data_IF_894786809579
#
_entry.id   IF_894786809579
#
_cell.length_a   1.000
_cell.length_b   1.000
_cell.length_c   1.000
_cell.angle_alpha   90.00
_cell.angle_beta   90.00
_cell.angle_gamma   90.00
#
_symmetry.space_group_name_H-M   'P 1'
#
loop_
_entity.id
_entity.type
_entity.pdbx_description
1 polymer ?
#
# COMPACT_ATOMS: atom_id res chain seq x y z
N UNK A 1 -18.97 7.87 -29.69
CA UNK A 1 -17.93 7.26 -29.14
C UNK A 1 -16.63 7.47 -29.25
N UNK A 2 -16.60 7.89 -28.06
CA UNK A 2 -15.00 8.73 -28.11
C UNK A 2 -14.27 8.06 -26.39
N UNK A 3 -13.75 7.17 -26.54
CA UNK A 3 -13.01 6.75 -25.33
C UNK A 3 -11.75 7.40 -25.54
N UNK A 4 -11.29 8.53 -23.93
CA UNK A 4 -10.27 9.76 -23.93
C UNK A 4 -9.16 8.62 -23.12
N UNK A 5 -7.94 8.48 -23.16
CA UNK A 5 -6.53 8.25 -22.66
C UNK A 5 -7.21 9.32 -21.37
N UNK A 6 -6.28 8.22 -20.22
CA UNK A 6 -6.14 7.96 -19.12
C UNK A 6 -4.89 7.79 -18.58
N UNK A 7 -4.10 7.27 -19.36
CA UNK A 7 -2.33 6.89 -18.86
C UNK A 7 -1.11 8.15 -18.82
N UNK A 8 -1.38 9.09 -19.24
CA UNK A 8 -0.29 10.00 -19.56
C UNK A 8 -0.06 10.87 -18.97
N UNK A 9 -1.38 11.49 -17.57
CA UNK A 9 -0.54 12.22 -16.29
C UNK A 9 -0.37 11.87 -14.98
N UNK A 10 -0.11 10.51 -14.75
CA UNK A 10 0.39 10.07 -13.27
C UNK A 10 1.55 10.16 -13.39
N UNK A 11 2.48 10.12 -14.19
CA UNK A 11 3.86 10.00 -14.10
C UNK A 11 4.81 10.93 -13.48
N UNK A 12 3.95 12.03 -14.44
CA UNK A 12 5.12 13.38 -14.07
C UNK A 12 4.94 14.32 -12.50
N UNK A 13 3.96 13.42 -11.79
CA UNK A 13 3.97 14.32 -10.08
C UNK A 13 4.42 13.57 -9.48
N UNK A 14 4.91 12.13 -9.79
CA UNK A 14 5.92 11.49 -8.73
C UNK A 14 7.61 11.92 -8.80
N UNK A 15 7.88 12.63 -9.64
CA UNK A 15 9.09 13.40 -9.65
C UNK A 15 8.90 14.30 -8.87
N UNK A 16 8.36 15.61 -8.42
CA UNK A 16 8.33 16.61 -8.16
C UNK A 16 8.02 16.23 -6.29
N UNK A 17 7.26 15.10 -6.15
CA UNK A 17 6.76 14.74 -4.66
C UNK A 17 8.30 14.08 -3.88
N UNK A 18 9.74 14.78 -4.54
CA UNK A 18 10.88 13.62 -3.89
C UNK A 18 11.54 14.70 -3.35
N UNK A 19 11.14 16.28 -3.21
CA UNK A 19 12.28 17.57 -2.70
C UNK A 19 11.80 17.93 -1.23
N UNK A 20 10.38 16.96 -0.46
CA UNK A 20 10.03 17.27 0.47
C UNK A 20 9.71 16.30 1.79
N UNK A 21 10.61 15.20 1.62
CA UNK A 21 10.36 13.93 2.43
C UNK A 21 11.15 14.03 3.59
N UNK A 22 10.80 14.21 4.47
CA UNK A 22 11.53 13.50 5.87
C UNK A 22 12.50 12.39 5.96
N UNK A 23 13.35 12.32 6.82
CA UNK A 23 14.40 11.10 6.94
C UNK A 23 13.90 9.93 7.19
N UNK A 24 13.45 9.39 6.42
CA UNK A 24 12.98 7.95 7.04
C UNK A 24 13.73 6.94 7.63
N UNK A 25 12.87 6.68 9.11
CA UNK A 25 14.13 5.72 9.76
C UNK A 25 14.18 4.17 9.30
N UNK A 26 15.30 3.95 9.72
CA UNK A 26 15.83 2.35 9.11
C UNK A 26 14.68 1.57 8.98
N UNK A 27 15.09 0.37 7.90
CA UNK A 27 14.25 -0.75 7.60
C UNK A 27 13.65 -1.64 9.07
N UNK A 28 14.35 -1.26 10.25
CA UNK A 28 13.66 -1.91 11.13
C UNK A 28 12.19 -1.84 12.17
N UNK A 29 12.11 -0.66 11.42
CA UNK A 29 10.81 0.30 11.81
C UNK A 29 9.50 -0.39 11.03
N UNK A 30 9.79 -0.71 9.91
CA UNK A 30 8.59 -1.22 9.16
C UNK A 30 8.00 -2.31 9.36
N UNK A 31 6.72 -1.93 9.37
CA UNK A 31 5.39 -2.90 9.55
C UNK A 31 5.38 -4.03 8.08
N UNK A 32 5.09 -4.75 8.06
CA UNK A 32 4.25 -5.71 6.85
C UNK A 32 3.54 -6.48 7.45
N UNK A 33 2.41 -6.79 6.52
CA UNK A 33 1.20 -6.80 7.19
C UNK A 33 -0.06 -7.83 6.05
N UNK A 34 -0.26 -8.63 6.21
CA UNK A 34 -1.63 -9.20 5.42
C UNK A 34 -2.94 -9.29 6.53
N UNK A 35 -4.30 -8.82 5.60
CA UNK A 35 -5.70 -9.37 6.36
C UNK A 35 -5.99 -10.36 5.58
N UNK A 36 -5.80 -11.45 6.66
CA UNK A 36 -6.44 -12.94 5.93
C UNK A 36 -7.40 -13.05 7.11
N UNK A 37 -8.61 -13.64 6.04
CA UNK A 37 -10.26 -13.87 6.96
C UNK A 37 -10.64 -15.20 6.66
N UNK A 38 -9.72 -16.01 5.90
CA UNK A 38 -9.79 -17.37 5.62
C UNK A 38 -9.56 -18.52 6.80
N UNK A 39 -9.90 -19.76 7.33
CA UNK A 39 -9.43 -20.92 7.92
C UNK A 39 -7.72 -20.57 8.66
N UNK A 40 -7.67 -20.65 9.59
CA UNK A 40 -6.11 -19.97 9.72
C UNK A 40 -5.60 -21.81 10.02
N UNK A 41 -6.19 -22.48 10.01
CA UNK A 41 -5.23 -24.10 9.89
C UNK A 41 -5.31 -24.55 8.32
N UNK A 42 -5.55 -23.77 7.85
CA UNK A 42 -5.81 -24.07 6.22
C UNK A 42 -4.96 -23.50 5.36
N UNK A 43 -3.96 -22.24 6.33
CA UNK A 43 -3.23 -21.85 5.74
C UNK A 43 -1.80 -22.88 5.26
N UNK A 44 -1.49 -22.47 4.34
CA UNK A 44 -0.07 -23.03 3.44
C UNK A 44 1.36 -22.06 4.02
N UNK A 45 1.16 -20.81 4.78
CA UNK A 45 1.75 -20.20 5.27
C UNK A 45 3.27 -20.40 6.27
N UNK A 46 4.58 -20.59 6.30
CA UNK A 46 5.23 -20.57 6.96
C UNK A 46 5.38 -18.88 8.31
N UNK A 47 4.99 -19.04 8.93
CA UNK A 47 4.49 -18.02 9.64
C UNK A 47 6.36 -17.29 10.46
N UNK A 48 6.98 -18.63 10.69
CA UNK A 48 8.35 -18.23 11.03
C UNK A 48 9.30 -17.33 9.89
N UNK A 49 8.95 -17.76 8.76
CA UNK A 49 10.17 -17.56 7.66
C UNK A 49 9.27 -16.44 7.00
N UNK A 50 7.81 -15.56 7.43
CA UNK A 50 6.75 -15.06 6.43
C UNK A 50 7.61 -13.65 6.27
N UNK A 51 8.45 -13.09 7.40
CA UNK A 51 8.84 -11.85 7.15
C UNK A 51 7.52 -10.80 7.61
N UNK A 52 6.42 -11.35 8.42
CA UNK A 52 5.45 -10.34 8.56
C UNK A 52 5.73 -10.42 9.86
N UNK A 53 5.32 -9.01 10.14
CA UNK A 53 4.96 -8.13 11.86
C UNK A 53 4.07 -8.63 12.55
N UNK A 54 2.99 -8.60 11.51
CA UNK A 54 1.37 -8.90 12.20
C UNK A 54 0.54 -9.84 11.03
N UNK A 55 -0.70 -10.35 11.39
CA UNK A 55 -1.56 -10.77 10.68
C UNK A 55 -2.86 -10.33 11.12
N UNK A 56 -3.81 -10.16 10.23
CA UNK A 56 -5.26 -9.29 10.76
C UNK A 56 -6.01 -10.34 10.17
N UNK A 57 -6.70 -11.06 11.19
CA UNK A 57 -7.54 -12.17 10.90
C UNK A 57 -9.17 -12.47 11.43
N UNK A 58 -9.66 -13.19 10.80
CA UNK A 58 -11.45 -13.41 11.20
C UNK A 58 -12.20 -14.49 12.28
N UNK A 59 -10.51 -15.74 11.90
CA UNK A 59 -10.98 -16.93 12.47
C UNK A 59 -10.49 -16.97 14.13
N UNK A 60 -11.04 -17.03 15.17
CA UNK A 60 -10.78 -17.18 16.72
C UNK A 60 -10.41 -18.65 17.11
N UNK A 61 -9.87 -19.44 16.42
CA UNK A 61 -9.42 -20.96 17.13
C UNK A 61 -7.51 -20.09 17.22
N UNK A 62 -8.05 -20.30 19.06
CA UNK A 62 -6.91 -20.19 19.86
C UNK A 62 -5.65 -20.90 19.28
N UNK A 63 -5.61 -22.46 19.44
CA UNK A 63 -4.36 -23.46 19.03
C UNK A 63 -4.20 -22.99 17.68
N UNK A 64 -4.78 -22.44 16.72
CA UNK A 64 -3.55 -21.76 15.58
C UNK A 64 -2.93 -20.49 15.71
N UNK A 65 -4.17 -19.27 16.81
CA UNK A 65 -3.47 -18.03 16.75
C UNK A 65 -2.28 -18.30 17.87
N UNK A 66 -2.35 -19.18 18.51
CA UNK A 66 -1.11 -19.32 19.43
C UNK A 66 0.20 -20.05 18.60
N UNK A 67 -0.11 -20.70 17.51
CA UNK A 67 1.11 -21.28 16.44
C UNK A 67 1.56 -20.26 15.72
N UNK A 68 0.67 -19.11 15.83
CA UNK A 68 1.23 -17.71 14.50
C UNK A 68 2.24 -16.53 15.78
N UNK A 69 1.73 -16.36 16.89
CA UNK A 69 2.24 -15.96 18.19
C UNK A 69 3.79 -16.50 18.19
N UNK A 70 3.43 -18.23 18.48
CA UNK A 70 5.11 -18.33 18.75
C UNK A 70 6.45 -18.46 17.50
N UNK A 71 5.41 -17.53 16.00
CA UNK A 71 6.19 -17.26 15.12
C UNK A 71 6.61 -15.93 15.04
N UNK A 72 6.54 -15.37 16.25
CA UNK A 72 7.09 -13.82 16.68
C UNK A 72 6.09 -12.91 15.36
N UNK A 73 5.04 -13.65 15.17
CA UNK A 73 4.01 -12.09 14.42
C UNK A 73 2.93 -12.24 15.00
N UNK A 74 2.30 -10.93 15.59
CA UNK A 74 1.14 -10.38 16.32
C UNK A 74 -0.09 -10.59 15.55
N UNK A 75 -1.23 -10.98 16.38
CA UNK A 75 -2.23 -11.14 15.97
C UNK A 75 -3.19 -10.01 15.91
N UNK A 76 -4.16 -10.11 15.39
CA UNK A 76 -5.42 -8.56 15.72
C UNK A 76 -6.42 -9.44 14.90
N UNK A 77 -7.24 -9.33 15.82
CA UNK A 77 -8.71 -9.63 15.46
C UNK A 77 -9.33 -8.99 15.10
N UNK A 78 -10.38 -9.17 13.72
CA UNK A 78 -11.09 -8.74 12.88
C UNK A 78 -12.56 -8.62 13.47
N UNK A 79 -12.98 -7.11 13.74
CA UNK A 79 -14.82 -6.72 13.91
C UNK A 79 -15.12 -5.83 13.31
N UNK A 80 -16.05 -5.65 12.40
CA UNK A 80 -17.11 -4.80 12.05
C UNK A 80 -17.80 -4.12 13.16
N UNK A 81 -17.27 -3.01 13.33
CA UNK A 81 -17.94 -2.06 14.43
C UNK A 81 -19.12 -1.20 13.95
N UNK A 82 -18.69 -0.92 12.76
CA UNK A 82 -19.69 0.26 11.54
C UNK A 82 -21.26 -0.57 11.70
N UNK A 83 -21.25 -1.55 10.80
CA UNK A 83 -22.83 -2.31 11.00
C UNK A 83 -23.35 -2.82 11.93
N UNK A 84 -22.47 -3.61 12.70
CA UNK A 84 -23.24 -3.74 14.33
C UNK A 84 -23.79 -2.56 14.75
N UNK A 85 -22.66 -2.02 14.94
CA UNK A 85 -23.29 -0.59 15.53
C UNK A 85 -24.74 -0.33 15.22
N UNK A 86 -24.78 0.47 13.98
CA UNK A 86 -26.09 0.42 13.30
C UNK A 86 -27.13 -0.63 13.56
N UNK A 87 -26.97 -2.01 13.61
CA UNK A 87 -28.09 -3.06 13.67
C UNK A 87 -28.38 -2.97 14.92
N UNK A 88 -27.56 -2.34 16.05
CA UNK A 88 -27.86 -2.73 17.69
C UNK A 88 -29.04 -1.60 18.03
N UNK A 89 -29.84 -2.59 18.38
CA UNK A 89 -30.96 -1.84 19.06
C UNK A 89 -30.48 -0.55 20.42
N UNK A 90 -29.71 -1.30 21.21
CA UNK A 90 -29.39 -0.52 22.48
C UNK A 90 -27.75 -0.43 22.92
N UNK A 91 -26.80 0.51 22.08
CA UNK A 91 -25.93 0.90 22.03
C UNK A 91 -24.74 0.65 23.30
N UNK A 92 -25.38 0.62 24.62
CA UNK A 92 -24.63 0.09 25.75
C UNK A 92 -24.52 -1.26 25.38
N UNK A 93 -25.39 -1.74 25.08
CA UNK A 93 -25.50 -3.42 25.42
C UNK A 93 -24.56 -3.52 24.34
N UNK A 94 -23.98 -2.84 23.05
CA UNK A 94 -23.47 -3.32 21.86
C UNK A 94 -22.13 -2.69 22.39
N UNK A 95 -21.85 -2.13 23.23
CA UNK A 95 -20.23 -1.77 23.74
C UNK A 95 -19.78 -2.69 24.04
N UNK A 96 -20.97 -3.25 25.55
CA UNK A 96 -20.43 -4.05 26.41
C UNK A 96 -20.41 -5.32 25.38
N UNK A 97 -20.46 -5.76 24.68
CA UNK A 97 -20.62 -6.79 23.86
C UNK A 97 -19.35 -7.26 23.05
N UNK A 98 -18.86 -5.75 22.83
CA UNK A 98 -17.25 -6.02 22.09
C UNK A 98 -16.43 -5.65 23.34
N UNK A 99 -16.66 -5.09 24.55
CA UNK A 99 -15.91 -5.26 25.24
C UNK A 99 -16.04 -6.77 26.16
N UNK A 100 -16.74 -7.52 26.20
CA UNK A 100 -16.49 -8.91 26.61
C UNK A 100 -15.89 -9.58 25.76
N UNK A 101 -16.24 -9.25 23.97
CA UNK A 101 -15.12 -9.81 23.21
C UNK A 101 -14.03 -9.79 23.94
N UNK A 102 -13.46 -8.06 23.95
CA UNK A 102 -12.26 -7.94 23.79
C UNK A 102 -11.54 -8.99 25.60
N UNK A 103 -12.06 -9.21 26.25
CA UNK A 103 -12.17 -9.67 27.62
C UNK A 103 -11.34 -10.79 27.23
N UNK A 104 -12.51 -11.92 26.22
CA UNK A 104 -12.88 -13.35 25.86
C UNK A 104 -11.35 -13.34 25.25
N UNK A 105 -10.67 -12.68 24.75
CA UNK A 105 -9.40 -13.11 23.38
C UNK A 105 -8.15 -12.21 23.85
N UNK A 106 -8.03 -12.89 25.44
CA UNK A 106 -6.39 -12.14 26.15
C UNK A 106 -5.74 -13.13 25.28
N UNK A 107 -5.80 -13.98 24.11
CA UNK A 107 -4.70 -14.79 23.71
C UNK A 107 -3.94 -13.74 21.97
N UNK A 108 -4.65 -12.91 22.02
CA UNK A 108 -4.36 -12.11 20.38
C UNK A 108 -3.71 -10.92 21.26
N UNK A 109 -2.96 -10.18 20.19
CA UNK A 109 -1.94 -9.31 20.40
C UNK A 109 -2.82 -7.33 20.34
N UNK A 110 -4.14 -8.10 19.62
CA UNK A 110 -5.12 -6.56 19.28
C UNK A 110 -5.68 -6.75 18.70
N UNK A 111 -6.82 -5.83 18.40
CA UNK A 111 -7.96 -5.94 17.32
C UNK A 111 -8.31 -4.86 16.28
N UNK A 112 -8.51 -5.08 15.38
CA UNK A 112 -8.39 -4.52 13.76
C UNK A 112 -10.61 -4.10 13.51
N UNK A 113 -10.91 -2.88 13.56
CA UNK A 113 -11.55 -2.28 13.65
C UNK A 113 -12.42 -1.71 12.05
N UNK A 114 -13.13 -2.48 11.88
CA UNK A 114 -13.43 -2.47 10.51
C UNK A 114 -15.01 -1.55 10.43
N UNK A 115 -15.08 -0.96 8.72
CA UNK A 115 -16.46 -0.42 9.20
C UNK A 115 -16.85 1.36 9.94
N UNK A 116 -15.47 1.50 10.24
CA UNK A 116 -15.63 2.91 10.98
C UNK A 116 -15.53 3.98 10.13
N UNK A 117 -16.85 4.09 9.51
CA UNK A 117 -17.09 5.62 8.51
C UNK A 117 -18.49 5.58 8.90
N UNK A 118 -18.84 6.32 8.85
CA UNK A 118 -20.67 6.86 8.80
C UNK A 118 -21.32 6.26 7.76
N UNK A 119 -20.77 5.73 6.53
CA UNK A 119 -21.05 5.54 5.54
C UNK A 119 -22.36 4.10 6.52
N UNK A 120 -21.44 3.22 7.10
CA UNK A 120 -21.78 2.32 7.98
C UNK A 120 -22.83 2.69 9.20
N UNK A 121 -22.10 3.45 10.67
CA UNK A 121 -22.58 3.53 11.81
C UNK A 121 -23.89 4.42 11.48
N UNK A 122 -23.97 5.72 10.45
CA UNK A 122 -24.96 6.28 10.50
C UNK A 122 -24.15 7.38 10.45
N UNK A 123 -24.56 8.58 9.37
CA UNK A 123 -23.73 9.84 9.54
C UNK A 123 -24.41 10.77 11.03
N UNK A 124 -25.78 10.72 11.25
CA UNK A 124 -26.11 11.46 12.56
C UNK A 124 -25.46 11.00 13.84
N UNK A 125 -24.96 9.90 13.80
CA UNK A 125 -24.76 9.15 15.30
C UNK A 125 -23.02 9.24 15.17
N UNK A 126 -22.57 10.22 14.74
CA UNK A 126 -21.00 10.21 14.57
C UNK A 126 -20.81 10.26 16.26
N UNK A 127 -21.04 11.49 16.70
CA UNK A 127 -20.74 11.90 18.51
C UNK A 127 -20.66 10.53 19.26
N UNK A 128 -21.89 9.82 19.11
CA UNK A 128 -22.53 8.61 19.49
C UNK A 128 -21.16 7.66 19.40
N UNK A 129 -20.68 7.73 18.34
CA UNK A 129 -20.30 6.54 18.06
C UNK A 129 -19.19 6.57 18.29
N UNK A 130 -18.69 7.50 18.15
CA UNK A 130 -16.76 8.60 19.04
C UNK A 130 -16.68 7.94 19.94
N UNK A 131 -17.58 8.75 21.29
CA UNK A 131 -17.64 7.99 22.43
C UNK A 131 -17.70 6.70 22.89
N UNK A 132 -18.63 6.07 22.01
CA UNK A 132 -18.43 4.70 22.09
C UNK A 132 -17.22 3.60 21.97
N UNK A 133 -16.76 4.24 20.78
CA UNK A 133 -15.27 3.59 20.48
C UNK A 133 -13.97 4.21 21.37
N UNK A 134 -14.41 5.36 21.69
CA UNK A 134 -13.08 5.78 22.69
C UNK A 134 -13.33 4.96 23.75
N UNK A 135 -14.50 4.41 24.53
CA UNK A 135 -14.33 3.83 25.99
C UNK A 135 -14.21 2.49 25.33
N UNK A 136 -13.93 1.37 24.34
CA UNK A 136 -13.69 0.61 23.58
C UNK A 136 -12.35 0.61 23.33
N UNK A 137 -11.75 1.29 22.87
CA UNK A 137 -10.04 1.20 22.63
C UNK A 137 -9.48 1.61 24.32
N UNK A 138 -10.09 2.69 25.22
CA UNK A 138 -9.54 2.90 26.42
C UNK A 138 -9.56 0.96 27.17
N UNK A 139 -10.66 0.28 26.65
CA UNK A 139 -10.75 -1.01 27.56
C UNK A 139 -9.91 -1.91 26.58
N UNK A 140 -9.42 -1.88 25.56
CA UNK A 140 -8.66 -2.52 25.15
C UNK A 140 -7.37 -2.42 25.72
N UNK A 141 -6.78 -1.05 25.70
CA UNK A 141 -5.25 -0.93 26.43
C UNK A 141 -4.95 -1.02 27.53
N UNK A 142 -6.17 -1.30 28.57
CA UNK A 142 -6.49 -1.85 30.13
C UNK A 142 -6.16 -3.11 30.08
N UNK A 143 -6.16 -3.64 29.05
CA UNK A 143 -5.90 -5.23 29.00
C UNK A 143 -4.66 -5.34 27.99
N UNK A 144 -3.67 -4.48 28.06
CA UNK A 144 -2.21 -3.80 27.32
C UNK A 144 -2.29 -5.09 25.90
N UNK A 145 -3.27 -4.73 25.17
CA UNK A 145 -3.50 -5.21 23.82
C UNK A 145 -3.80 -3.63 22.74
N UNK A 146 -3.77 -3.95 21.29
CA UNK A 146 -3.67 -2.97 20.71
C UNK A 146 -4.58 -2.95 19.53
N UNK A 147 -4.79 -1.57 18.74
CA UNK A 147 -6.29 -1.30 18.08
C UNK A 147 -5.31 -0.86 16.56
N UNK A 148 -6.03 -1.67 15.88
CA UNK A 148 -6.16 -0.73 14.08
C UNK A 148 -7.70 -0.09 13.77
N UNK A 149 -7.55 0.53 13.88
CA UNK A 149 -9.11 1.75 12.63
C UNK A 149 -9.07 1.53 10.90
N UNK A 150 -9.52 0.92 10.72
CA UNK A 150 -10.58 1.43 8.94
C UNK A 150 -11.39 1.82 8.65
N UNK A 151 -11.00 3.14 8.07
CA UNK A 151 -12.56 3.70 7.56
C UNK A 151 -12.16 4.84 7.33
N UNK A 152 -12.88 6.40 7.69
CA UNK A 152 -12.58 7.38 7.09
C UNK A 152 -11.01 8.40 8.15
N UNK A 153 -10.47 9.51 7.37
CA UNK A 153 -9.34 9.90 7.87
C UNK A 153 -9.43 10.08 9.13
N UNK A 154 -10.46 11.16 9.39
CA UNK A 154 -10.56 11.29 11.22
C UNK A 154 -10.01 10.25 12.13
N UNK A 155 -10.27 8.76 12.38
CA UNK A 155 -10.15 7.54 13.29
C UNK A 155 -8.56 7.70 12.83
N UNK A 156 -7.57 8.33 11.79
CA UNK A 156 -6.29 8.22 12.21
C UNK A 156 -5.47 9.37 13.22
N UNK A 157 -6.91 10.01 14.17
CA UNK A 157 -5.81 11.43 14.64
C UNK A 157 -6.45 11.25 16.10
N UNK A 158 -7.89 10.50 15.95
CA UNK A 158 -8.81 10.56 17.05
C UNK A 158 -9.39 9.15 17.81
N UNK A 159 -9.86 9.03 18.63
CA UNK A 159 -10.17 8.00 19.29
C UNK A 159 -8.98 6.73 19.57
N UNK A 160 -7.95 7.64 20.01
CA UNK A 160 -6.91 6.64 20.16
C UNK A 160 -6.39 5.58 19.65
N UNK A 161 -6.41 5.33 18.76
CA UNK A 161 -5.89 4.11 17.81
C UNK A 161 -4.66 4.14 18.15
N UNK A 162 -4.14 3.29 17.98
CA UNK A 162 -2.52 2.98 17.69
C UNK A 162 -1.91 2.73 16.12
N UNK A 163 -2.96 2.14 15.62
CA UNK A 163 -2.63 2.42 13.86
C UNK A 163 -3.74 2.68 13.14
N UNK A 164 -3.69 3.39 12.06
CA UNK A 164 -5.02 3.35 11.42
C UNK A 164 -4.61 3.16 9.54
N UNK A 165 -5.46 2.06 9.43
CA UNK A 165 -5.29 1.47 7.73
C UNK A 165 -6.04 2.60 6.69
N UNK A 166 -5.02 2.54 5.85
CA UNK A 166 -5.55 3.39 4.54
C UNK A 166 -6.22 2.05 3.69
N UNK A 167 -6.88 1.94 3.53
CA UNK A 167 -7.67 0.86 1.92
C UNK A 167 -8.76 2.35 1.60
N UNK A 168 -8.88 1.62 -0.02
CA UNK A 168 -7.65 0.98 -0.36
C UNK A 168 -6.28 2.18 -0.64
N UNK A 169 -5.00 1.66 -0.82
CA UNK A 169 -3.92 2.66 -1.32
C UNK A 169 -3.42 2.28 -2.51
N UNK A 170 -3.37 2.89 -3.39
CA UNK A 170 -2.80 3.15 -4.66
C UNK A 170 -3.38 1.74 -5.48
N UNK A 171 -3.36 0.66 -5.14
CA UNK A 171 -4.65 -0.21 -6.01
C UNK A 171 -5.23 -1.02 -5.28
N UNK A 172 -6.59 -1.46 -5.93
CA UNK A 172 -7.87 -2.05 -5.69
C UNK A 172 -8.31 -2.66 -6.44
N UNK A 173 -9.85 -3.27 -6.20
CA UNK A 173 -10.33 -4.49 -7.27
C UNK A 173 -11.95 -3.72 -7.62
N UNK A 174 -12.43 -4.30 -8.91
CA UNK A 174 -13.40 -4.03 -8.88
C UNK A 174 -14.47 -5.63 -9.08
N UNK A 175 -15.73 -5.92 -9.26
CA UNK A 175 -15.95 -6.97 -9.63
C UNK A 175 -16.34 -7.74 -8.34
N UNK A 176 -16.27 -9.13 -8.04
CA UNK A 176 -16.45 -10.00 -6.56
C UNK A 176 -15.18 -10.26 -6.37
N UNK A 177 -15.18 -10.88 -5.34
CA UNK A 177 -13.71 -11.41 -4.40
C UNK A 177 -13.04 -13.05 -5.54
N UNK A 178 -14.42 -13.41 -5.70
CA UNK A 178 -14.23 -15.01 -6.94
C UNK A 178 -13.32 -14.53 -8.10
N UNK A 179 -13.41 -13.74 -8.47
CA UNK A 179 -12.68 -13.07 -9.85
C UNK A 179 -13.21 -11.06 -9.89
N UNK A 180 -11.96 -10.83 -9.18
CA UNK A 180 -11.75 -9.63 -9.18
C UNK A 180 -10.47 -8.88 -10.81
N UNK A 181 -11.24 -7.69 -11.14
CA UNK A 181 -10.39 -6.88 -11.98
C UNK A 181 -9.51 -6.10 -11.59
N UNK A 182 -8.47 -5.93 -10.44
CA UNK A 182 -7.32 -5.05 -10.40
C UNK A 182 -7.19 -3.70 -10.25
N UNK A 183 -7.06 -2.56 -10.67
CA UNK A 183 -6.58 -1.18 -10.66
C UNK A 183 -6.02 -0.05 -9.75
N UNK A 184 -5.25 0.44 -10.41
CA UNK A 184 -4.47 1.53 -9.71
C UNK A 184 -5.33 2.31 -9.55
N UNK A 185 -5.64 2.76 -7.81
CA UNK A 185 -6.36 3.92 -7.52
C UNK A 185 -5.58 5.02 -7.73
N UNK A 186 -6.73 5.93 -8.53
CA UNK A 186 -6.35 7.47 -8.69
C UNK A 186 -5.71 8.81 -7.75
N UNK A 187 -4.00 8.01 -6.89
CA UNK A 187 -4.22 9.07 -6.24
C UNK A 187 -3.98 10.60 -6.14
N UNK A 188 -3.75 10.99 -7.59
CA UNK A 188 -2.86 12.10 -8.13
C UNK A 188 -4.82 13.13 -8.01
N UNK A 189 -5.49 12.51 -8.20
CA UNK A 189 -6.58 13.33 -8.45
C UNK A 189 -7.21 14.10 -6.94
N UNK A 190 -7.32 15.37 -7.29
CA UNK A 190 -8.50 16.46 -6.18
C UNK A 190 -9.65 16.39 -6.53
N UNK A 191 -10.41 15.66 -5.84
CA UNK A 191 -12.12 15.69 -5.70
C UNK A 191 -12.65 16.81 -4.62
N UNK A 192 -12.13 18.48 -5.48
CA UNK A 192 -12.70 19.61 -4.65
C UNK A 192 -12.40 19.67 -3.29
N UNK A 193 -12.43 20.91 -2.60
CA UNK A 193 -12.34 21.34 -1.65
C UNK A 193 -13.02 20.77 -0.47
N UNK A 194 -12.96 19.06 0.18
CA UNK A 194 -13.68 19.39 1.39
C UNK A 194 -12.88 18.26 2.64
N UNK A 195 -12.62 19.63 3.25
CA UNK A 195 -12.20 19.51 4.85
C UNK A 195 -12.84 18.34 5.76
N UNK A 196 -13.99 17.74 5.32
CA UNK A 196 -14.74 17.28 6.34
C UNK A 196 -13.91 16.00 6.68
N UNK A 197 -13.34 15.31 7.56
CA UNK A 197 -12.18 14.26 7.78
C UNK A 197 -13.01 12.75 7.92
N UNK A 198 -14.29 13.25 7.86
CA UNK A 198 -15.37 12.01 8.01
C UNK A 198 -15.73 11.64 6.34
N UNK A 199 -15.78 12.00 5.41
CA UNK A 199 -15.56 11.94 4.34
C UNK A 199 -14.48 10.66 3.40
N UNK A 200 -15.34 9.59 2.77
CA UNK A 200 -14.39 8.66 2.80
C UNK A 200 -13.49 9.00 1.32
N UNK A 201 -12.03 9.26 1.29
CA UNK A 201 -11.17 9.85 0.52
C UNK A 201 -10.31 9.55 0.44
N UNK A 202 -10.01 8.61 -0.54
CA UNK A 202 -8.70 7.72 -0.84
C UNK A 202 -7.53 8.31 -2.11
N UNK A 203 -7.24 9.83 -1.99
CA UNK A 203 -6.31 10.15 -2.63
C UNK A 203 -5.53 11.14 -1.75
N UNK A 204 -4.91 11.77 -2.59
CA UNK A 204 -3.34 13.21 -2.32
C UNK A 204 -4.19 13.67 -0.85
N UNK A 205 -5.81 14.00 -1.02
CA UNK A 205 -6.14 14.82 0.40
C UNK A 205 -5.91 13.76 1.36
N UNK A 206 -6.32 12.52 1.49
CA UNK A 206 -5.73 12.16 2.45
C UNK A 206 -4.71 11.78 3.00
N UNK A 207 -3.94 11.78 2.13
CA UNK A 207 -2.54 12.08 2.52
C UNK A 207 -1.52 13.31 2.84
N UNK A 208 -2.28 14.29 2.55
CA UNK A 208 -2.31 15.61 3.38
C UNK A 208 -2.33 15.91 4.26
N UNK A 209 -3.73 15.28 4.85
CA UNK A 209 -4.14 15.28 5.89
C UNK A 209 -3.87 14.39 6.89
N UNK A 210 -3.11 13.44 6.73
CA UNK A 210 -2.36 11.96 7.49
C UNK A 210 -0.95 13.06 8.00
N UNK A 211 -0.66 13.65 7.08
CA UNK A 211 1.04 14.85 6.95
C UNK A 211 0.73 15.99 7.82
N UNK A 212 -0.78 16.49 7.74
CA UNK A 212 -0.46 17.75 8.51
C UNK A 212 -1.09 17.47 9.87
N UNK A 213 -1.69 16.05 10.31
CA UNK A 213 -1.94 15.43 12.13
C UNK A 213 -0.48 14.95 11.96
N UNK A 214 0.02 14.61 11.09
CA UNK A 214 1.65 13.88 11.94
C UNK A 214 1.31 12.85 12.28
N UNK A 215 0.40 11.78 11.44
CA UNK A 215 -0.31 10.54 11.90
C UNK A 215 0.57 9.74 10.75
N UNK A 216 1.44 10.05 10.16
CA UNK A 216 1.71 9.14 8.66
C UNK A 216 2.63 7.66 9.80
N UNK A 217 3.49 7.83 10.55
CA UNK A 217 4.22 7.18 11.27
C UNK A 217 3.23 6.35 12.28
N UNK A 218 1.96 5.98 12.38
CA UNK A 218 1.00 4.86 12.22
C UNK A 218 0.31 4.57 11.45
N UNK A 219 0.33 5.52 10.04
CA UNK A 219 -0.54 4.86 8.87
C UNK A 219 -0.41 3.63 8.21
N UNK A 220 -1.05 2.40 7.96
CA UNK A 220 -0.93 1.49 7.30
C UNK A 220 -1.13 1.52 6.26
N UNK A 221 -0.91 1.01 5.01
CA UNK A 221 -1.23 1.27 3.51
C UNK A 221 -1.55 -0.06 3.31
N UNK A 222 -3.21 -0.26 2.94
CA UNK A 222 -3.74 -1.30 2.29
C UNK A 222 -3.90 -1.57 0.61
N UNK A 223 -3.55 -2.41 0.05
CA UNK A 223 -3.53 -2.53 -1.69
C UNK A 223 -4.16 -3.73 -1.93
N UNK A 224 -4.80 -3.90 -2.81
CA UNK A 224 -5.81 -5.28 -3.33
C UNK A 224 -5.36 -5.41 -4.62
N UNK A 225 -4.35 -6.59 -5.10
CA UNK A 225 -3.71 -7.25 -6.02
C UNK A 225 -3.57 -8.18 -6.55
N UNK A 226 -2.78 -9.09 -7.68
CA UNK A 226 -2.75 -10.32 -7.91
C UNK A 226 -1.28 -10.32 -7.26
N UNK A 227 -1.55 -11.36 -6.27
CA UNK A 227 -0.22 -12.22 -5.38
C UNK A 227 1.25 -12.25 -6.56
N UNK A 228 0.62 -12.39 -7.42
CA UNK A 228 1.51 -12.84 -8.34
C UNK A 228 2.21 -11.96 -9.44
N UNK A 229 1.62 -10.32 -9.21
CA UNK A 229 1.71 -8.95 -9.87
C UNK A 229 3.13 -8.66 -8.58
N UNK A 230 4.43 -8.48 -9.34
CA UNK A 230 5.42 -8.37 -8.48
C UNK A 230 5.70 -6.50 -9.00
N UNK A 231 5.07 -6.71 -10.16
CA UNK A 231 5.57 -4.88 -10.07
C UNK A 231 4.35 -3.76 -9.47
N UNK A 232 2.87 -4.45 -9.70
CA UNK A 232 1.76 -3.72 -8.85
C UNK A 232 2.57 -3.54 -7.68
N UNK A 233 2.88 -4.99 -6.58
CA UNK A 233 3.30 -5.26 -5.32
C UNK A 233 4.19 -3.83 -4.84
N UNK A 234 5.36 -4.31 -5.77
CA UNK A 234 6.53 -3.11 -5.83
C UNK A 234 5.94 -1.65 -5.54
N UNK A 235 5.24 -1.43 -6.60
CA UNK A 235 5.23 0.18 -6.79
C UNK A 235 4.09 0.31 -5.43
N UNK A 236 3.31 -0.61 -5.39
CA UNK A 236 2.64 -0.39 -3.86
C UNK A 236 3.58 0.07 -2.59
N UNK A 237 4.20 -0.69 -2.42
CA UNK A 237 5.36 -0.95 -1.07
C UNK A 237 5.92 0.23 -1.63
N UNK A 238 6.60 0.53 -2.42
CA UNK A 238 7.49 1.68 -2.68
C UNK A 238 7.15 3.34 -2.68
N UNK A 239 5.48 2.92 -3.01
CA UNK A 239 4.59 4.43 -2.76
C UNK A 239 4.33 4.45 -1.45
N UNK A 240 3.81 3.15 -0.73
CA UNK A 240 4.10 3.56 0.37
C UNK A 240 5.06 4.20 1.78
N UNK A 241 6.44 3.67 1.39
CA UNK A 241 7.53 4.36 1.70
C UNK A 241 7.68 5.81 1.43
N UNK A 242 7.70 6.44 0.06
CA UNK A 242 8.22 7.44 -0.30
C UNK A 242 7.00 8.38 0.28
N UNK A 243 6.05 8.12 0.95
CA UNK A 243 4.81 8.60 1.11
C UNK A 243 5.44 8.95 2.97
N UNK A 244 6.06 8.12 3.51
CA UNK A 244 6.42 8.40 4.91
C UNK A 244 5.66 7.04 5.65
N UNK A 245 4.36 6.11 4.83
CA UNK A 245 3.91 5.28 6.19
C UNK A 245 4.03 4.17 7.00
N UNK A 246 3.87 4.21 7.27
CA UNK A 246 4.58 3.18 8.92
C UNK A 246 4.37 1.67 8.30
N UNK A 247 3.48 1.02 7.50
CA UNK A 247 3.53 -0.04 7.01
C UNK A 247 2.97 -0.12 6.04
N UNK A 248 3.25 -1.52 5.29
CA UNK A 248 2.36 -1.98 4.11
C UNK A 248 1.63 -3.19 3.88
N UNK A 249 0.27 -3.87 3.25
CA UNK A 249 0.19 -5.04 3.31
C UNK A 249 -0.73 -4.85 2.21
N UNK A 250 -0.43 -6.08 1.46
CA UNK A 250 -0.70 -6.41 -0.34
C UNK A 250 -1.21 -7.66 -0.02
N UNK A 251 -2.63 -7.85 -0.42
CA UNK A 251 -3.72 -9.43 -0.69
C UNK A 251 -4.55 -9.04 -1.94
N UNK A 252 -4.93 -10.39 -2.06
CA UNK A 252 -5.82 -10.55 -2.95
C UNK A 252 -6.73 -10.71 -2.48
N UNK A 253 -8.36 -10.06 -3.21
CA UNK A 253 -9.47 -9.61 -2.57
C UNK A 253 -10.30 -10.92 -2.60
N UNK A 254 -9.74 -12.08 -2.69
CA UNK A 254 -10.40 -13.79 -1.98
C UNK A 254 -9.55 -13.77 -0.38
N UNK A 255 -9.17 -12.77 -0.26
CA UNK A 255 -8.73 -13.12 1.10
C UNK A 255 -9.33 -13.89 2.15
N UNK A 256 -10.96 -13.48 1.81
CA UNK A 256 -12.11 -14.09 2.99
C UNK A 256 -12.32 -15.32 2.69
N UNK A 257 -11.85 -16.15 1.71
CA UNK A 257 -12.38 -17.76 0.69
C UNK A 257 -11.05 -18.57 0.57
N UNK A 258 -10.30 -17.91 0.78
CA UNK A 258 -8.69 -18.43 0.52
C UNK A 258 -8.42 -19.57 1.42
N UNK A 259 -8.21 -20.60 0.80
CA UNK A 259 -7.58 -21.99 1.87
C UNK A 259 -6.25 -21.56 1.77
N UNK A 260 -5.53 -20.88 0.63
CA UNK A 260 -4.03 -20.74 0.29
C UNK A 260 -3.74 -19.50 0.30
N UNK A 261 -2.44 -18.67 1.12
CA UNK A 261 -1.99 -17.73 0.81
C UNK A 261 -0.55 -17.28 0.48
N UNK A 262 -0.73 -16.61 -0.90
CA UNK A 262 0.45 -16.17 -1.46
C UNK A 262 0.70 -14.66 -0.91
N UNK A 263 2.12 -14.82 -0.44
CA UNK A 263 2.59 -13.36 -0.11
C UNK A 263 3.12 -13.00 -1.61
N UNK A 264 3.01 -11.59 -1.91
CA UNK A 264 3.57 -10.64 -3.36
C UNK A 264 5.13 -10.56 -3.05
N UNK A 265 5.86 -10.30 -3.68
CA UNK A 265 7.11 -9.87 -3.69
C UNK A 265 7.47 -9.16 -2.79
N UNK A 266 6.62 -7.60 -2.82
CA UNK A 266 6.86 -7.05 -2.30
C UNK A 266 6.83 -7.11 -0.21
N UNK A 267 5.89 -8.11 -0.25
CA UNK A 267 6.14 -8.81 1.20
C UNK A 267 6.69 -9.58 2.19
N UNK A 268 7.61 -10.47 0.34
CA UNK A 268 9.00 -11.02 1.33
C UNK A 268 10.14 -10.61 1.03
N UNK A 269 10.62 -10.06 0.65
CA UNK A 269 11.41 -8.95 0.36
C UNK A 269 11.32 -7.58 1.02
N UNK A 270 12.51 -7.01 1.65
CA UNK A 270 12.66 -5.83 1.90
C UNK A 270 13.60 -5.16 0.46
N UNK A 271 13.15 -4.47 0.19
CA UNK A 271 13.76 -3.79 -1.00
C UNK A 271 14.84 -3.29 -0.71
N UNK A 272 14.99 -2.71 0.39
CA UNK A 272 16.24 -2.57 1.12
C UNK A 272 17.22 -3.07 0.46
N UNK A 273 17.16 -4.82 -0.50
CA UNK A 273 17.72 -5.62 -0.72
C UNK A 273 18.93 -4.70 -2.08
N UNK A 274 20.23 -4.49 -1.72
CA UNK A 274 20.89 -4.07 -3.09
C UNK A 274 20.30 -4.39 -4.04
N UNK A 275 20.00 -3.51 -4.80
CA UNK A 275 19.47 -4.27 -6.51
C UNK A 275 21.20 -3.99 -7.03
N UNK A 276 22.00 -5.09 -7.69
CA UNK A 276 23.35 -5.51 -7.83
C UNK A 276 23.36 -4.89 -9.12
N UNK A 277 23.48 -3.47 -9.48
CA UNK A 277 23.65 -2.77 -10.19
C UNK A 277 25.02 -2.70 -11.74
N UNK A 278 24.84 -3.36 -12.87
CA UNK A 278 25.30 -3.70 -13.65
C UNK A 278 25.15 -2.23 -14.16
N UNK A 279 26.12 -1.33 -14.15
CA UNK A 279 26.19 -0.70 -15.27
C UNK A 279 25.85 -0.65 -16.51
N UNK A 280 25.12 -0.69 -17.43
CA UNK A 280 25.29 -1.03 -18.85
C UNK A 280 25.66 0.10 -19.33
N UNK A 281 27.03 0.63 -20.05
CA UNK A 281 27.81 1.64 -20.72
C UNK A 281 27.05 1.95 -21.80
N UNK A 282 26.34 1.26 -22.34
CA UNK A 282 26.21 1.28 -23.44
C UNK A 282 24.94 1.99 -24.03
N UNK A 283 23.41 1.69 -23.01
CA UNK A 283 22.50 1.83 -23.18
C UNK A 283 21.79 3.18 -21.75
N UNK A 284 23.06 4.36 -21.42
CA UNK A 284 22.49 4.61 -20.53
C UNK A 284 20.91 4.65 -19.40
N UNK A 285 20.40 3.32 -18.86
CA UNK A 285 19.73 3.27 -18.06
C UNK A 285 20.13 3.26 -16.35
N UNK A 286 19.10 3.84 -15.94
CA UNK A 286 19.29 4.28 -14.63
C UNK A 286 18.63 3.11 -14.03
N UNK A 287 19.51 2.12 -13.11
CA UNK A 287 19.29 1.83 -11.40
C UNK A 287 19.31 2.30 -10.73
N UNK A 288 18.14 3.30 -10.07
CA UNK A 288 18.49 3.89 -8.63
C UNK A 288 18.53 3.22 -7.25
N UNK A 289 19.26 3.50 -6.38
CA UNK A 289 19.15 2.89 -4.82
C UNK A 289 17.53 4.02 -4.29
N UNK A 290 16.59 3.26 -3.60
CA UNK A 290 15.56 4.47 -2.36
C UNK A 290 16.80 4.23 -1.24
N UNK A 291 17.59 4.97 -0.71
CA UNK A 291 18.38 4.54 0.70
C UNK A 291 18.06 5.96 1.55
N UNK A 292 16.83 5.57 2.32
CA UNK A 292 16.94 6.20 3.47
C UNK A 292 16.16 7.67 3.53
N UNK A 293 15.20 7.88 2.46
CA UNK A 293 14.69 8.77 2.27
C UNK A 293 15.33 9.58 1.13
N UNK A 294 16.11 9.24 0.41
CA UNK A 294 17.48 9.85 -0.55
C UNK A 294 16.87 8.85 -1.92
N UNK A 295 17.30 9.71 -3.36
CA UNK A 295 17.23 8.89 -3.79
C UNK A 295 18.79 9.66 -5.03
N UNK A 296 20.19 8.33 -3.84
CA UNK A 296 21.25 8.66 -4.44
C UNK A 296 21.32 8.39 -6.45
N UNK A 297 21.22 9.22 -7.05
CA UNK A 297 22.34 9.54 -8.44
C UNK A 297 23.35 9.01 -8.07
N UNK A 298 23.94 8.00 -8.74
CA UNK A 298 25.69 8.00 -8.18
C UNK A 298 26.27 8.62 -9.76
N UNK A 299 25.82 8.85 -10.21
CA UNK A 299 26.26 10.14 -11.61
C UNK A 299 26.32 11.34 -10.95
N UNK A 300 27.37 12.05 -10.55
CA UNK A 300 27.76 13.30 -10.05
C UNK A 300 27.30 14.14 -11.70
N UNK A 301 26.04 13.74 -12.13
CA UNK A 301 25.62 14.25 -13.63
C UNK A 301 24.58 14.89 -13.62
N UNK A 302 24.31 16.20 -13.08
CA UNK A 302 23.62 17.45 -13.15
C UNK A 302 22.57 17.01 -14.71
N UNK A 303 21.63 15.98 -15.05
CA UNK A 303 21.41 15.71 -16.44
C UNK A 303 19.80 15.88 -15.98
N UNK A 304 19.13 16.63 -16.88
CA UNK A 304 17.81 16.93 -16.84
C UNK A 304 17.98 15.57 -18.28
N UNK A 305 17.01 14.90 -17.92
CA UNK A 305 16.60 13.58 -19.00
C UNK A 305 15.19 13.39 -19.32
N UNK A 306 14.47 13.72 -20.30
CA UNK A 306 13.41 13.94 -20.69
C UNK A 306 12.35 12.10 -20.14
N UNK A 307 13.18 11.26 -20.83
CA UNK A 307 12.64 10.27 -20.39
C UNK A 307 13.15 9.17 -19.81
N UNK A 308 12.81 7.96 -18.68
CA UNK A 308 13.17 7.21 -17.62
C UNK A 308 12.64 5.97 -18.65
N UNK A 309 13.01 5.29 -18.47
CA UNK A 309 12.48 3.88 -18.89
C UNK A 309 13.46 2.68 -17.62
N UNK A 310 12.07 2.01 -16.86
CA UNK A 310 12.69 0.63 -16.35
C UNK A 310 12.56 -0.25 -16.75
N UNK A 311 13.68 -0.96 -16.85
CA UNK A 311 14.20 -2.66 -16.67
C UNK A 311 14.36 -3.36 -15.95
N UNK A 312 13.35 -4.51 -15.21
CA UNK A 312 13.56 -5.13 -14.13
C UNK A 312 14.66 -6.51 -14.63
N UNK A 313 16.15 -6.63 -14.18
CA UNK A 313 16.44 -7.55 -14.40
C UNK A 313 16.57 -9.13 -13.57
N UNK A 314 15.72 -9.99 -14.19
CA UNK A 314 15.76 -11.61 -13.02
C UNK A 314 17.10 -11.84 -13.20
N UNK A 315 17.36 -11.58 -12.02
CA UNK A 315 19.19 -12.85 -11.47
C UNK A 315 18.71 -14.32 -11.56
N UNK A 316 19.27 -14.62 -13.10
CA UNK A 316 19.03 -16.44 -13.02
C UNK A 316 19.85 -17.07 -12.06
N UNK A 317 19.60 -18.29 -11.37
CA UNK A 317 20.22 -18.63 -10.42
C UNK A 317 22.23 -18.98 -11.43
N UNK A 318 22.81 -18.90 -10.28
CA UNK A 318 24.01 -19.20 -10.41
C UNK A 318 24.50 -20.24 -11.27
N UNK A 319 24.69 -21.09 -12.07
CA UNK A 319 24.99 -21.52 -12.81
C UNK A 319 27.10 -21.61 -12.91
N UNK A 320 27.69 -22.00 -11.90
CA UNK A 320 29.26 -22.36 -11.86
C UNK A 320 29.39 -23.94 -11.57
N UNK A 321 29.65 -24.82 -12.44
CA UNK A 321 30.80 -25.47 -12.90
C UNK A 321 30.73 -26.87 -13.32
N UNK A 322 31.39 -26.87 -14.98
CA UNK A 322 31.80 -27.97 -15.25
C UNK A 322 31.58 -28.10 -16.84
N UNK A 323 32.54 -27.80 -17.84
CA UNK A 323 32.82 -27.96 -18.87
C UNK A 323 32.13 -28.69 -20.14
N UNK A 324 32.45 -28.40 -21.04
CA UNK A 324 32.07 -28.49 -22.54
C UNK A 324 32.70 -29.59 -23.08
N UNK A 325 32.37 -29.91 -24.70
CA UNK A 325 31.84 -29.23 -25.65
C UNK A 325 31.22 -30.50 -26.70
N UNK A 326 29.95 -29.58 -27.50
CA UNK A 326 30.07 -29.88 -29.30
C UNK A 326 29.18 -29.54 -29.92
N UNK A 327 28.91 -28.57 -30.56
CA UNK A 327 28.73 -28.48 -32.07
C UNK A 327 26.78 -28.55 -32.65
N UNK A 328 26.24 -27.59 -33.50
CA UNK A 328 25.91 -27.14 -34.69
C UNK A 328 25.15 -26.05 -34.52
N UNK A 329 25.42 -25.17 -35.78
CA UNK A 329 25.02 -24.30 -36.59
C UNK A 329 23.34 -24.07 -36.48
N UNK A 330 22.69 -23.02 -37.06
CA UNK A 330 22.25 -22.53 -37.95
C UNK A 330 21.99 -20.70 -37.96
N UNK A 331 21.86 -20.51 -39.30
CA UNK A 331 21.86 -19.18 -39.73
C UNK A 331 20.90 -18.22 -39.79
N UNK A 332 21.15 -16.92 -40.05
CA UNK A 332 20.28 -15.84 -39.92
C UNK A 332 19.05 -15.87 -40.74
N UNK A 333 18.06 -15.20 -40.54
CA UNK A 333 17.45 -14.37 -41.92
C UNK A 333 16.63 -12.63 -40.94
N UNK A 334 17.32 -11.36 -41.49
CA UNK A 334 16.75 -10.54 -41.31
C UNK A 334 15.43 -10.20 -42.27
N UNK A 335 14.61 -9.13 -41.59
CA UNK A 335 13.87 -8.57 -42.22
C UNK A 335 13.39 -7.07 -41.34
N UNK A 336 13.30 -6.16 -42.43
CA UNK A 336 13.51 -4.68 -41.49
C UNK A 336 12.41 -4.20 -42.12
N UNK A 337 11.67 -3.67 -41.58
CA UNK A 337 10.55 -2.51 -42.77
C UNK A 337 10.44 -1.30 -41.13
N UNK A 338 10.41 -0.25 -40.99
CA UNK A 338 10.54 0.96 -40.81
C UNK A 338 8.71 1.78 -41.77
N UNK A 339 7.86 2.21 -40.58
CA UNK A 339 7.41 3.52 -40.90
C UNK A 339 6.21 3.87 -40.18
N UNK A 340 6.44 4.12 -38.99
CA UNK A 340 5.74 5.48 -38.23
C UNK A 340 6.15 6.51 -37.81
N UNK A 341 6.33 8.18 -38.12
CA UNK A 341 7.49 8.72 -37.44
C UNK A 341 6.28 10.20 -38.13
N UNK A 342 6.26 10.81 -37.16
CA UNK A 342 5.96 12.69 -37.33
C UNK A 342 4.32 12.80 -37.43
N UNK A 343 3.48 13.04 -36.22
CA UNK A 343 2.24 13.70 -36.26
C UNK A 343 2.21 14.31 -34.39
N UNK A 344 3.07 14.15 -33.98
CA UNK A 344 2.93 14.09 -32.09
C UNK A 344 3.81 15.44 -31.79
N UNK A 345 4.90 15.58 -32.95
CA UNK A 345 6.08 16.67 -32.14
C UNK A 345 5.22 18.42 -32.09
N UNK A 346 4.46 18.72 -32.51
CA UNK A 346 3.72 19.96 -32.62
C UNK A 346 3.16 20.54 -31.45
N UNK A 347 2.00 19.15 -31.06
CA UNK A 347 1.32 19.87 -30.10
C UNK A 347 1.76 19.86 -28.54
N UNK A 348 2.54 19.33 -27.84
CA UNK A 348 3.44 19.22 -26.77
C UNK A 348 4.39 20.34 -26.45
N UNK A 349 5.09 20.82 -27.34
CA UNK A 349 6.13 22.06 -28.02
C UNK A 349 4.99 22.96 -27.37
N UNK A 350 4.18 23.55 -27.67
CA UNK A 350 2.76 24.37 -27.92
C UNK A 350 2.75 24.33 -26.51
N UNK A 351 2.21 23.15 -25.07
CA UNK A 351 1.76 23.35 -24.09
C UNK A 351 2.89 23.61 -22.79
N UNK A 352 4.11 23.28 -23.55
CA UNK A 352 5.62 23.90 -22.30
C UNK A 352 5.75 25.56 -23.07
N UNK A 353 5.61 25.92 -23.57
CA UNK A 353 5.85 27.34 -23.66
C UNK A 353 4.32 27.96 -23.33
N UNK A 354 3.67 27.72 -23.14
CA UNK A 354 1.89 27.99 -22.19
C UNK A 354 2.43 28.11 -21.16
N UNK A 355 3.02 26.90 -20.42
CA UNK A 355 3.34 26.93 -18.47
C UNK A 355 4.61 27.23 -18.74
N UNK A 356 5.33 27.83 -19.70
CA UNK A 356 6.90 28.58 -19.36
C UNK A 356 6.47 29.90 -19.16
N UNK A 357 5.54 30.63 -20.06
CA UNK A 357 4.87 31.87 -19.81
C UNK A 357 3.87 32.17 -18.76
N UNK A 358 3.02 31.42 -18.00
CA UNK A 358 2.85 31.30 -17.15
C UNK A 358 3.77 31.99 -15.67
N UNK A 359 4.40 30.81 -15.71
CA UNK A 359 5.60 30.83 -14.46
C UNK A 359 6.16 32.14 -14.36
N UNK A 360 6.82 32.64 -15.68
CA UNK A 360 7.75 33.87 -15.79
C UNK A 360 6.60 35.17 -15.75
N UNK A 361 5.11 34.98 -15.93
CA UNK A 361 4.24 36.04 -15.52
C UNK A 361 4.31 36.17 -13.71
N UNK A 362 4.51 35.15 -13.08
CA UNK A 362 3.76 35.05 -12.02
C UNK A 362 4.64 35.19 -10.76
N UNK A 363 5.93 35.14 -11.35
CA UNK A 363 7.24 35.26 -10.45
C UNK A 363 8.54 36.73 -10.85
N UNK A 364 7.57 37.66 -11.50
CA UNK A 364 8.34 38.67 -11.65
C UNK A 364 7.66 39.91 -10.35
N UNK A 365 8.86 40.51 -9.65
CA UNK A 365 8.52 41.35 -8.74
C UNK A 365 7.37 42.45 -9.13
#
# INVERSE_FOLDING_TARGET
MNKKNYLTHTVIYLSLLIIFVPPISAESDNVKYIAYYGWLNCSNLDWADSGLTFVIIADDNQDEIQKIRSADVDVYLYKALGSTYASASHKNNWEQQIMDLVDSHDYVDGFFWDEIDPGYYGQSSKDEFNQHLTAINDHVHMNVQKTIANGVRYYADHCDNDYYMWESFMSSFKGTSADPEYYYVDFFIRTGEDDDPYKWINNIAKWEYLQNNSVLGKTLAHSYGDPLDDDKSNYNYIAARVLGLKGFGYVDANNFAATQITLAQAMRSGLGVQLDHTIDERDQRLSGQFARGEAEDDVKQTIYSENAVYSITRLSPDESAGDEPEVEHYDENKDDSSMQTSFFNAFDVLLIVIITAILIAKFRP
#
